data_IF_459551692154
#
_entry.id   IF_459551692154
#
_cell.length_a   1.000
_cell.length_b   1.000
_cell.length_c   1.000
_cell.angle_alpha   90.00
_cell.angle_beta   90.00
_cell.angle_gamma   90.00
#
_symmetry.space_group_name_H-M   'P 1'
#
loop_
_entity.id
_entity.type
_entity.pdbx_description
1 polymer ?
#
# COMPACT_ATOMS: atom_id res chain seq x y z
N UNK A 1 -25.55 -19.31 -4.81
CA UNK A 1 -23.95 -20.36 -4.56
C UNK A 1 -23.32 -20.35 -5.81
N UNK A 2 -23.18 -20.89 -6.55
CA UNK A 2 -22.38 -21.41 -7.83
C UNK A 2 -21.77 -19.82 -8.42
N UNK A 3 -21.92 -18.49 -8.29
CA UNK A 3 -21.39 -17.51 -8.97
C UNK A 3 -20.08 -17.04 -7.92
N UNK A 4 -20.32 -17.10 -6.61
CA UNK A 4 -18.84 -16.89 -5.73
C UNK A 4 -17.99 -17.93 -6.12
N UNK A 5 -18.42 -19.64 -6.44
CA UNK A 5 -17.18 -20.65 -6.49
C UNK A 5 -16.18 -19.57 -7.65
N UNK A 6 -16.88 -20.12 -8.73
CA UNK A 6 -16.00 -19.39 -9.92
C UNK A 6 -15.50 -18.09 -9.39
N UNK A 7 -16.33 -17.33 -9.23
CA UNK A 7 -15.22 -16.19 -8.92
C UNK A 7 -14.05 -16.09 -8.11
N UNK A 8 -14.35 -16.75 -7.11
CA UNK A 8 -12.95 -17.43 -6.25
C UNK A 8 -11.87 -17.89 -7.41
N UNK A 9 -12.42 -19.24 -7.79
CA UNK A 9 -11.61 -20.23 -8.36
C UNK A 9 -10.81 -19.00 -9.95
N UNK A 10 -11.35 -18.14 -10.48
CA UNK A 10 -10.89 -16.98 -11.30
C UNK A 10 -9.49 -16.70 -10.77
N UNK A 11 -10.13 -15.85 -9.58
CA UNK A 11 -9.10 -14.94 -8.77
C UNK A 11 -7.74 -15.92 -8.48
N UNK A 12 -8.40 -17.49 -8.17
CA UNK A 12 -6.73 -18.08 -7.88
C UNK A 12 -5.92 -18.66 -8.72
N UNK A 13 -6.28 -18.88 -10.21
CA UNK A 13 -6.25 -18.39 -11.10
C UNK A 13 -4.93 -17.94 -11.43
N UNK A 14 -5.28 -16.63 -11.38
CA UNK A 14 -4.82 -15.36 -11.75
C UNK A 14 -4.05 -15.29 -10.98
N UNK A 15 -4.20 -15.18 -9.73
CA UNK A 15 -2.87 -15.30 -8.38
C UNK A 15 -1.68 -15.73 -8.93
N UNK A 16 -2.09 -17.15 -9.34
CA UNK A 16 -0.92 -18.32 -9.40
C UNK A 16 0.16 -17.97 -10.49
N UNK A 17 -0.44 -17.82 -11.56
CA UNK A 17 -0.07 -17.03 -12.79
C UNK A 17 0.60 -15.56 -12.65
N UNK A 18 0.37 -14.64 -11.95
CA UNK A 18 0.91 -13.75 -11.48
C UNK A 18 2.03 -13.53 -10.20
N UNK A 19 1.84 -14.79 -9.55
CA UNK A 19 2.98 -14.95 -8.77
C UNK A 19 4.39 -15.46 -9.75
N UNK A 20 3.66 -16.70 -10.06
CA UNK A 20 4.63 -17.44 -11.08
C UNK A 20 5.56 -16.79 -11.73
N UNK A 21 4.57 -15.77 -12.78
CA UNK A 21 5.34 -14.49 -13.57
C UNK A 21 6.18 -13.67 -12.74
N UNK A 22 6.11 -12.99 -12.14
CA UNK A 22 6.65 -12.59 -11.01
C UNK A 22 7.98 -12.59 -10.64
N UNK A 23 8.03 -14.00 -9.80
CA UNK A 23 9.23 -15.33 -9.30
C UNK A 23 9.91 -15.27 -10.70
N UNK A 24 9.43 -15.95 -11.59
CA UNK A 24 10.35 -15.65 -12.90
C UNK A 24 11.37 -14.65 -13.18
N UNK A 25 10.31 -13.28 -13.38
CA UNK A 25 10.92 -12.42 -13.91
C UNK A 25 12.35 -12.03 -12.72
N UNK A 26 11.81 -12.10 -11.44
CA UNK A 26 13.09 -12.02 -10.41
C UNK A 26 14.21 -12.70 -10.48
N UNK A 27 14.16 -14.23 -10.91
CA UNK A 27 14.54 -14.89 -11.73
C UNK A 27 16.13 -14.70 -12.42
N UNK A 28 15.15 -13.96 -13.89
CA UNK A 28 15.58 -13.16 -14.72
C UNK A 28 16.45 -12.46 -14.65
N UNK A 29 16.00 -11.27 -13.85
CA UNK A 29 16.67 -10.14 -13.60
C UNK A 29 17.74 -10.61 -12.38
N UNK A 30 17.94 -11.03 -11.93
CA UNK A 30 19.05 -11.94 -11.19
C UNK A 30 20.02 -12.57 -12.35
N UNK A 31 19.87 -13.09 -12.67
CA UNK A 31 20.98 -14.03 -13.88
C UNK A 31 21.53 -13.28 -15.14
N UNK A 32 20.62 -12.45 -15.49
CA UNK A 32 20.82 -12.05 -17.26
C UNK A 32 20.65 -10.18 -17.23
N UNK A 33 20.95 -9.35 -15.76
CA UNK A 33 21.04 -8.26 -16.03
C UNK A 33 22.31 -7.76 -16.13
N UNK A 34 22.76 -7.44 -17.27
CA UNK A 34 23.64 -6.22 -17.62
C UNK A 34 24.61 -4.94 -16.97
N UNK A 35 25.36 -4.86 -16.29
CA UNK A 35 25.66 -3.66 -15.55
C UNK A 35 25.13 -2.29 -15.83
N UNK A 36 25.14 -1.96 -17.39
CA UNK A 36 24.33 -0.99 -17.53
C UNK A 36 23.52 -0.40 -17.29
N UNK A 37 22.57 -2.02 -16.96
CA UNK A 37 21.15 -1.61 -16.24
C UNK A 37 20.63 -2.05 -15.24
N UNK A 38 21.90 -1.86 -13.93
CA UNK A 38 21.58 -1.54 -12.85
C UNK A 38 20.64 -0.84 -12.09
N UNK A 39 20.24 -0.18 -12.32
CA UNK A 39 19.29 0.80 -11.86
C UNK A 39 18.16 0.67 -12.41
N UNK A 40 17.87 0.22 -13.61
CA UNK A 40 16.46 -0.22 -14.09
C UNK A 40 15.56 -1.79 -13.47
N UNK A 41 17.30 -2.81 -13.27
CA UNK A 41 16.29 -4.13 -12.68
C UNK A 41 16.01 -3.87 -11.35
N UNK A 42 16.92 -2.83 -10.95
CA UNK A 42 16.44 -2.46 -9.27
C UNK A 42 14.70 -1.75 -9.04
N UNK A 43 14.38 -1.10 -10.31
CA UNK A 43 13.05 -0.55 -10.27
C UNK A 43 12.17 -2.22 -10.31
N UNK A 44 12.47 -2.81 -11.35
CA UNK A 44 11.63 -3.56 -11.93
C UNK A 44 11.50 -5.08 -10.65
N UNK A 45 12.74 -4.92 -9.81
CA UNK A 45 13.03 -6.01 -8.99
C UNK A 45 11.95 -5.71 -7.68
N UNK A 46 11.66 -4.52 -7.41
CA UNK A 46 10.98 -3.60 -6.39
C UNK A 46 9.72 -3.63 -7.11
N UNK A 47 9.09 -3.55 -8.32
CA UNK A 47 8.22 -3.67 -8.82
C UNK A 47 7.42 -5.57 -8.25
N UNK A 48 8.09 -6.53 -8.79
CA UNK A 48 8.42 -7.38 -9.11
C UNK A 48 7.70 -7.69 -7.48
N UNK A 49 8.51 -7.53 -6.26
CA UNK A 49 8.54 -7.49 -4.90
C UNK A 49 7.13 -6.68 -4.64
N UNK A 50 6.61 -5.67 -4.99
CA UNK A 50 5.36 -5.38 -4.47
C UNK A 50 4.23 -5.87 -5.38
N UNK A 51 4.52 -6.36 -6.39
CA UNK A 51 3.24 -7.10 -6.70
C UNK A 51 3.27 -8.85 -6.04
N UNK A 52 3.97 -9.34 -5.95
CA UNK A 52 4.07 -10.19 -4.95
C UNK A 52 3.19 -10.34 -4.01
N UNK A 53 3.59 -9.04 -2.98
CA UNK A 53 2.74 -8.96 -1.38
C UNK A 53 1.48 -8.50 -2.54
N UNK A 54 1.54 -7.70 -3.36
CA UNK A 54 -0.06 -7.24 -3.35
C UNK A 54 -1.11 -8.22 -3.99
N UNK A 55 -0.70 -9.15 -4.99
CA UNK A 55 -1.62 -10.50 -5.14
C UNK A 55 -1.53 -11.42 -3.95
N UNK A 56 -0.75 -11.49 -2.78
CA UNK A 56 -1.05 -11.99 -1.98
C UNK A 56 -2.15 -11.76 -0.83
N UNK A 57 -1.87 -10.04 -0.86
CA UNK A 57 -3.10 -9.37 -0.28
C UNK A 57 -4.35 -9.38 -1.02
N UNK A 58 -4.57 -9.60 -2.26
CA UNK A 58 -5.55 -9.13 -3.10
C UNK A 58 -6.06 -10.99 -3.08
N UNK A 59 -5.37 -12.27 -2.83
CA UNK A 59 -5.97 -13.60 -2.93
C UNK A 59 -6.71 -13.42 -1.08
N UNK A 60 -6.07 -12.81 0.13
CA UNK A 60 -6.41 -12.87 1.03
C UNK A 60 -7.90 -12.04 1.29
N UNK A 61 -7.76 -11.11 1.04
CA UNK A 61 -8.89 -10.23 1.06
C UNK A 61 -10.14 -10.36 0.21
N UNK A 62 -9.97 -10.59 -1.16
CA UNK A 62 -10.87 -10.87 -2.06
C UNK A 62 -11.84 -9.96 -2.03
N UNK A 63 -11.57 -8.20 -2.68
CA UNK A 63 -12.37 -7.49 -2.74
C UNK A 63 -13.21 -7.60 -3.71
N UNK A 64 -14.86 -7.04 -3.37
CA UNK A 64 -15.72 -6.86 -4.34
C UNK A 64 -16.27 -5.41 -4.54
N UNK A 65 -16.02 -4.43 -5.11
CA UNK A 65 -16.73 -3.45 -5.07
C UNK A 65 -18.05 -3.65 -5.85
N UNK A 66 -19.21 -3.41 -4.76
CA UNK A 66 -20.89 -3.34 -5.39
C UNK A 66 -21.01 -1.54 -4.90
N UNK A 67 -21.73 -1.16 -6.04
CA UNK A 67 -22.62 0.30 -5.85
C UNK A 67 -24.21 -0.38 -5.88
N UNK A 68 -24.19 -0.30 -4.73
CA UNK A 68 -26.00 -0.21 -4.22
C UNK A 68 -26.27 1.37 -3.76
N UNK A 69 -27.39 1.57 -4.95
CA UNK A 69 -28.04 2.99 -4.08
C UNK A 69 -26.87 4.21 -4.76
N UNK A 70 -26.13 4.30 -5.35
CA UNK A 70 -25.24 5.36 -5.90
C UNK A 70 -24.05 5.08 -4.44
N UNK A 71 -23.88 4.27 -3.72
CA UNK A 71 -23.13 4.33 -2.81
C UNK A 71 -21.82 2.95 -3.17
N UNK A 72 -21.46 3.08 -2.82
CA UNK A 72 -20.03 2.09 -2.94
C UNK A 72 -19.55 1.56 -1.74
N UNK A 73 -20.06 -0.05 -1.77
CA UNK A 73 -19.42 -0.94 -0.58
C UNK A 73 -18.59 -2.16 -1.50
N UNK A 74 -17.56 -2.36 -0.39
CA UNK A 74 -16.29 -3.34 -0.38
C UNK A 74 -17.08 -4.46 0.35
N UNK A 75 -17.17 -5.39 -0.41
CA UNK A 75 -17.73 -6.98 0.07
C UNK A 75 -16.33 -7.47 0.42
N UNK A 76 -15.75 -8.37 1.37
CA UNK A 76 -14.87 -8.85 1.50
C UNK A 76 -15.05 -10.83 1.42
N UNK A 77 -14.74 -11.30 0.52
CA UNK A 77 -15.16 -12.56 0.55
C UNK A 77 -13.86 -13.78 1.17
N UNK A 78 -12.56 -12.67 1.33
CA UNK A 78 -11.54 -13.89 1.34
C UNK A 78 -11.47 -13.86 2.73
N UNK A 79 -10.51 -14.69 3.04
CA UNK A 79 -9.97 -15.22 4.36
C UNK A 79 -10.11 -14.37 5.86
N UNK A 80 -9.91 -13.07 5.12
CA UNK A 80 -9.96 -12.02 6.23
C UNK A 80 -11.14 -11.64 6.87
N UNK A 81 -12.24 -11.92 6.04
CA UNK A 81 -13.70 -12.15 6.25
C UNK A 81 -14.11 -12.91 7.97
N UNK A 82 -13.31 -13.87 8.01
CA UNK A 82 -13.31 -14.66 9.36
C UNK A 82 -12.27 -14.30 10.27
N UNK A 83 -11.82 -13.36 10.04
CA UNK A 83 -10.72 -12.40 11.37
C UNK A 83 -11.40 -11.56 12.55
N UNK A 84 -10.80 -11.67 13.29
CA UNK A 84 -11.43 -10.81 14.81
C UNK A 84 -10.97 -9.73 13.98
N UNK A 85 -11.74 -8.54 14.52
CA UNK A 85 -11.72 -7.04 14.89
C UNK A 85 -10.73 -6.62 15.82
N UNK A 86 -9.44 -6.28 15.47
CA UNK A 86 -9.16 -5.45 14.75
C UNK A 86 -8.46 -5.81 13.39
N UNK A 87 -8.00 -6.62 13.26
CA UNK A 87 -7.06 -7.63 12.23
C UNK A 87 -7.22 -7.49 11.16
N UNK A 88 -8.66 -8.13 10.92
CA UNK A 88 -9.71 -7.39 9.59
C UNK A 88 -9.78 -6.25 9.21
N UNK A 89 -9.90 -5.23 9.66
CA UNK A 89 -9.50 -3.91 9.55
C UNK A 89 -8.08 -3.36 8.81
N UNK A 90 -6.89 -4.39 9.82
CA UNK A 90 -5.70 -3.58 9.31
C UNK A 90 -5.69 -3.96 8.27
N UNK A 91 -5.61 -5.56 7.58
CA UNK A 91 -5.47 -6.17 6.53
C UNK A 91 -5.97 -5.68 5.05
N UNK A 92 -7.71 -5.33 5.81
CA UNK A 92 -8.04 -4.39 4.42
C UNK A 92 -7.52 -3.03 4.30
N UNK A 93 -7.24 -2.05 5.35
CA UNK A 93 -6.13 -1.08 4.95
C UNK A 93 -5.09 -1.32 4.27
N UNK A 94 -4.25 -2.39 4.58
CA UNK A 94 -3.10 -2.61 3.62
C UNK A 94 -3.46 -3.20 2.61
N UNK A 95 -4.16 -3.82 2.50
CA UNK A 95 -4.76 -4.31 1.21
C UNK A 95 -4.59 -3.09 0.14
N UNK A 96 -5.43 -2.86 0.47
CA UNK A 96 -6.19 -0.84 -0.13
C UNK A 96 -4.96 -0.32 -0.83
N UNK A 97 -3.93 0.23 0.65
CA UNK A 97 -2.32 0.22 0.10
C UNK A 97 -1.65 -0.05 -0.88
N UNK A 98 -1.93 -1.71 -0.65
CA UNK A 98 -0.96 -2.44 -1.38
C UNK A 98 -1.62 -2.59 -2.84
N UNK A 99 -3.22 -2.07 -3.22
CA UNK A 99 -3.18 -1.98 -4.31
C UNK A 99 -2.86 -0.30 -4.73
N UNK A 100 -2.70 0.41 -4.74
CA UNK A 100 -2.46 2.12 -4.93
C UNK A 100 -0.89 2.09 -4.80
N UNK A 101 -0.32 1.23 -4.51
CA UNK A 101 1.29 1.03 -4.51
C UNK A 101 1.62 0.30 -5.82
N UNK A 102 0.95 -0.68 -6.11
CA UNK A 102 0.91 -1.26 -7.22
C UNK A 102 0.66 -0.63 -8.78
N UNK A 103 -0.12 0.40 -8.72
CA UNK A 103 -0.51 1.22 -9.71
C UNK A 103 0.26 2.04 -9.27
N UNK A 104 1.04 2.87 -8.71
CA UNK A 104 1.75 3.76 -8.89
C UNK A 104 3.15 3.62 -9.49
N UNK A 105 3.38 2.14 -8.94
CA UNK A 105 5.13 1.95 -9.28
C UNK A 105 5.00 1.36 -10.75
N UNK A 106 4.05 1.39 -11.45
CA UNK A 106 3.41 1.41 -12.68
C UNK A 106 4.16 2.58 -13.74
N UNK A 107 3.44 3.25 -13.17
CA UNK A 107 4.02 4.78 -12.97
C UNK A 107 5.35 5.27 -13.17
N UNK A 108 5.72 4.56 -11.91
CA UNK A 108 7.53 5.36 -12.05
C UNK A 108 8.40 4.22 -12.97
N UNK A 109 7.70 3.35 -13.48
CA UNK A 109 8.96 2.73 -14.64
C UNK A 109 8.29 3.98 -15.97
N UNK A 110 7.37 4.23 -16.18
CA UNK A 110 7.13 4.78 -17.56
C UNK A 110 7.83 6.03 -17.16
N UNK A 111 7.62 6.80 -16.09
CA UNK A 111 7.80 7.96 -16.04
C UNK A 111 9.84 7.96 -16.35
N UNK A 112 10.57 6.46 -15.42
CA UNK A 112 11.81 6.45 -15.48
C UNK A 112 12.43 5.72 -17.02
N UNK A 113 11.48 4.86 -17.39
CA UNK A 113 11.94 5.20 -19.11
C UNK A 113 11.42 6.74 -20.02
N UNK A 114 10.67 7.56 -19.87
CA UNK A 114 10.51 8.99 -20.18
C UNK A 114 11.67 9.32 -19.87
N UNK A 115 12.36 9.50 -18.55
CA UNK A 115 13.34 10.25 -18.69
C UNK A 115 14.85 10.29 -19.11
N UNK A 116 14.85 8.43 -19.42
CA UNK A 116 15.74 8.24 -20.19
C UNK A 116 15.92 7.75 -20.89
N UNK A 117 15.12 7.67 -21.83
CA UNK A 117 14.86 7.51 -23.12
C UNK A 117 14.93 8.23 -23.76
N UNK A 118 13.71 9.32 -23.43
CA UNK A 118 13.51 10.89 -24.14
C UNK A 118 14.38 12.31 -24.16
N UNK A 119 14.67 12.10 -22.94
CA UNK A 119 15.20 12.92 -21.67
C UNK A 119 16.77 13.22 -21.97
N UNK A 120 17.30 11.74 -21.91
CA UNK A 120 18.82 11.07 -22.26
C UNK A 120 18.90 11.70 -20.69
N UNK A 121 18.29 11.63 -19.74
CA UNK A 121 18.70 12.01 -18.41
C UNK A 121 19.38 10.91 -18.02
N UNK A 122 20.70 11.08 -17.10
CA UNK A 122 21.44 9.55 -16.08
C UNK A 122 20.76 10.18 -14.86
N UNK A 123 19.31 8.81 -14.62
CA UNK A 123 18.47 9.16 -13.14
C UNK A 123 19.90 8.20 -12.13
N UNK A 124 20.19 9.04 -11.58
CA UNK A 124 21.10 8.07 -10.50
C UNK A 124 20.48 7.49 -9.02
N UNK A 125 20.46 6.95 -8.36
CA UNK A 125 19.58 6.42 -7.16
C UNK A 125 19.18 7.15 -6.12
N UNK A 126 19.70 8.46 -6.36
CA UNK A 126 18.65 9.14 -5.53
C UNK A 126 17.85 9.85 -5.78
N UNK A 127 17.56 9.95 -7.50
CA UNK A 127 16.24 10.22 -8.19
C UNK A 127 15.54 9.74 -8.08
N UNK A 128 15.30 8.04 -7.08
CA UNK A 128 14.45 7.27 -7.32
C UNK A 128 14.36 7.32 -6.37
N UNK A 129 14.36 7.95 -5.03
CA UNK A 129 13.66 8.08 -3.46
C UNK A 129 13.20 9.18 -3.95
N UNK A 130 13.19 9.99 -4.98
CA UNK A 130 12.56 11.15 -5.03
C UNK A 130 10.81 11.04 -6.12
N UNK A 131 11.37 9.67 -6.93
CA UNK A 131 10.01 9.51 -7.27
C UNK A 131 9.13 8.59 -6.87
N UNK A 132 9.76 8.11 -5.51
CA UNK A 132 8.94 7.17 -4.52
C UNK A 132 8.58 8.22 -3.96
N UNK A 133 9.01 9.32 -3.41
CA UNK A 133 7.86 10.07 -2.33
C UNK A 133 7.37 11.10 -3.19
N UNK A 134 7.26 11.47 -4.36
CA UNK A 134 6.65 12.01 -5.54
C UNK A 134 5.50 11.28 -5.68
N UNK A 135 5.50 9.86 -5.39
CA UNK A 135 4.25 8.89 -5.98
C UNK A 135 3.60 8.79 -4.22
N UNK A 136 3.97 8.15 -3.18
CA UNK A 136 3.74 8.10 -1.87
C UNK A 136 3.06 9.18 -1.29
N UNK A 137 3.23 10.65 -1.44
CA UNK A 137 2.42 11.65 -0.94
C UNK A 137 1.05 11.91 -1.43
N UNK A 138 0.61 11.54 -2.85
CA UNK A 138 -0.47 11.79 -3.74
C UNK A 138 -1.22 10.36 -3.14
N UNK A 139 -1.03 9.67 -2.69
CA UNK A 139 -1.78 8.21 -2.47
C UNK A 139 -2.08 8.20 -0.77
N UNK A 140 -1.12 9.10 -0.24
CA UNK A 140 -1.45 9.60 1.63
C UNK A 140 -2.56 10.28 1.04
N UNK A 141 -2.12 11.46 0.57
CA UNK A 141 -3.43 12.50 0.14
C UNK A 141 -4.77 12.23 -0.46
N UNK A 142 -4.89 11.27 -1.13
CA UNK A 142 -5.81 10.43 -1.80
C UNK A 142 -6.54 9.54 -0.83
N UNK A 143 -5.75 8.51 0.17
CA UNK A 143 -6.27 8.13 1.42
C UNK A 143 -6.88 9.37 2.37
N UNK A 144 -6.55 10.43 2.82
CA UNK A 144 -7.04 11.03 3.35
C UNK A 144 -8.10 11.63 3.14
N UNK A 145 -8.14 11.75 1.75
CA UNK A 145 -9.25 12.79 0.77
C UNK A 145 -10.34 11.39 0.57
N UNK A 146 -10.30 10.22 0.49
CA UNK A 146 -10.81 9.03 0.69
C UNK A 146 -11.50 9.03 1.78
N UNK A 147 -10.57 9.00 3.21
CA UNK A 147 -11.70 8.76 4.28
C UNK A 147 -12.71 9.93 5.11
N UNK A 148 -11.99 11.04 4.17
CA UNK A 148 -12.78 12.47 4.83
C UNK A 148 -14.35 12.38 3.91
N UNK A 149 -14.27 12.14 3.17
CA UNK A 149 -15.31 12.12 1.75
C UNK A 149 -16.30 10.64 2.37
N UNK A 150 -15.66 9.73 3.18
CA UNK A 150 -16.29 8.36 3.35
C UNK A 150 -16.56 8.37 4.95
N UNK A 151 -16.80 9.86 5.34
CA UNK A 151 -17.01 9.71 6.89
C UNK A 151 -18.21 9.72 7.00
N UNK A 152 -18.62 8.40 7.74
CA UNK A 152 -19.97 7.67 8.37
C UNK A 152 -20.68 9.02 8.53
N UNK A 153 -21.86 9.63 7.92
CA UNK A 153 -22.92 10.79 8.09
C UNK A 153 -23.97 9.58 8.71
N UNK A 154 -25.17 10.73 10.06
CA UNK A 154 -26.49 9.47 10.57
C UNK A 154 -27.01 9.05 9.17
N UNK A 155 -27.09 9.72 8.04
CA UNK A 155 -27.75 8.75 6.96
C UNK A 155 -26.83 7.65 6.37
N UNK A 156 -26.07 7.12 6.90
CA UNK A 156 -25.36 6.00 6.11
C UNK A 156 -24.87 4.93 7.04
N UNK A 157 -25.03 5.68 8.13
CA UNK A 157 -24.12 4.65 9.65
C UNK A 157 -24.52 3.28 9.29
N UNK A 158 -26.19 3.12 9.20
CA UNK A 158 -26.56 1.59 8.82
C UNK A 158 -25.87 0.79 7.77
N UNK A 159 -25.20 1.37 6.60
CA UNK A 159 -24.50 0.50 5.53
C UNK A 159 -22.62 0.73 6.19
N UNK A 160 -22.18 1.41 7.12
CA UNK A 160 -21.07 1.26 7.82
C UNK A 160 -21.24 0.01 8.43
N UNK A 161 -21.34 -1.13 8.25
CA UNK A 161 -21.23 -2.30 9.23
C UNK A 161 -20.06 -2.60 10.61
N UNK A 162 -19.43 -1.79 10.27
CA UNK A 162 -18.18 -1.42 11.04
C UNK A 162 -17.93 -0.32 12.01
N UNK A 163 -18.34 -0.63 13.07
CA UNK A 163 -18.24 0.35 14.15
C UNK A 163 -16.85 0.88 14.05
N UNK A 164 -16.31 1.48 13.11
CA UNK A 164 -14.94 2.08 13.01
C UNK A 164 -15.01 3.23 13.78
N UNK A 165 -16.10 3.76 13.65
CA UNK A 165 -15.67 5.22 14.64
C UNK A 165 -15.48 5.05 16.01
N UNK A 166 -15.46 4.24 16.34
CA UNK A 166 -15.06 3.56 18.12
C UNK A 166 -13.66 3.12 18.28
N UNK A 167 -13.42 2.49 17.36
CA UNK A 167 -11.70 1.74 17.04
C UNK A 167 -10.95 2.93 16.15
N UNK A 168 -11.32 3.63 15.55
CA UNK A 168 -10.81 5.04 15.40
C UNK A 168 -10.11 6.20 16.39
N UNK A 169 -11.08 6.38 17.18
CA UNK A 169 -10.62 6.96 18.67
C UNK A 169 -9.16 6.49 19.05
N UNK A 170 -9.84 4.96 19.38
CA UNK A 170 -8.22 4.46 19.82
C UNK A 170 -7.24 4.35 19.24
N UNK A 171 -7.09 4.51 17.95
CA UNK A 171 -6.23 4.22 16.75
C UNK A 171 -5.67 5.97 16.94
N UNK A 172 -6.29 6.57 16.95
CA UNK A 172 -5.80 8.25 17.36
C UNK A 172 -5.44 8.47 18.61
N UNK A 173 -6.28 7.78 19.65
CA UNK A 173 -5.09 7.67 20.80
C UNK A 173 -4.39 7.15 21.07
N UNK A 174 -3.79 5.85 20.30
CA UNK A 174 -2.50 5.60 20.48
C UNK A 174 -1.60 6.01 19.36
N UNK A 175 -2.18 6.46 18.30
CA UNK A 175 -1.15 7.02 17.68
C UNK A 175 -0.47 8.79 18.10
N UNK A 176 -1.28 9.47 19.11
CA UNK A 176 -0.90 10.45 19.82
C UNK A 176 -0.32 10.04 21.66
N UNK A 177 -0.66 8.68 21.90
CA UNK A 177 0.16 8.34 22.89
C UNK A 177 1.76 7.80 22.06
N UNK A 178 1.75 7.09 21.22
CA UNK A 178 2.72 7.60 20.39
C UNK A 178 4.42 8.41 20.12
N UNK A 179 3.06 9.33 19.44
CA UNK A 179 3.68 11.00 19.31
C UNK A 179 4.13 11.49 20.45
N UNK A 180 3.06 11.49 21.58
CA UNK A 180 3.79 12.21 22.70
C UNK A 180 4.74 11.52 23.68
N UNK A 181 5.09 10.20 23.49
CA UNK A 181 6.19 9.51 23.91
C UNK A 181 7.32 10.32 23.00
N UNK A 182 7.38 9.65 21.89
CA UNK A 182 8.25 10.30 20.45
C UNK A 182 8.77 12.41 21.07
N UNK A 183 8.13 12.68 20.96
CA UNK A 183 8.11 14.49 21.78
C UNK A 183 9.31 14.50 23.15
N UNK A 184 8.45 13.42 24.23
CA UNK A 184 9.30 13.42 25.13
C UNK A 184 11.14 12.78 25.06
N UNK A 185 10.70 11.57 23.98
CA UNK A 185 12.58 11.26 23.80
C UNK A 185 13.17 12.57 22.96
N UNK A 186 12.41 13.16 22.27
CA UNK A 186 13.21 14.03 21.81
C UNK A 186 13.64 15.44 22.50
N UNK A 187 12.98 15.72 23.05
CA UNK A 187 12.94 16.69 24.18
C UNK A 187 14.17 15.94 25.32
N UNK A 188 14.22 14.52 25.58
CA UNK A 188 15.68 14.07 26.20
C UNK A 188 16.88 14.28 25.59
N UNK A 189 17.13 14.27 24.12
CA UNK A 189 17.83 13.92 23.27
C UNK A 189 18.47 15.83 23.23
N UNK A 190 17.34 16.54 23.42
CA UNK A 190 18.09 17.78 23.09
C UNK A 190 18.36 18.62 24.62
N UNK A 191 18.35 18.04 25.63
CA UNK A 191 18.77 18.29 26.90
C UNK A 191 19.94 17.63 27.04
N UNK A 192 20.14 16.24 26.60
CA UNK A 192 21.42 15.62 26.70
C UNK A 192 22.35 16.37 25.49
N UNK A 193 22.05 16.26 24.17
CA UNK A 193 22.82 17.11 23.40
C UNK A 193 23.36 18.62 23.82
N UNK A 194 22.63 19.09 24.57
CA UNK A 194 22.63 20.76 25.12
C UNK A 194 23.88 20.17 26.39
N UNK A 195 23.54 19.72 27.66
CA UNK A 195 24.44 18.63 28.44
C UNK A 195 26.03 18.72 27.98
N UNK A 196 25.93 17.64 26.71
CA UNK A 196 27.25 17.44 26.22
C UNK A 196 28.02 18.62 25.07
N UNK A 197 27.22 19.67 25.39
CA UNK A 197 28.01 20.37 24.53
C UNK A 197 28.34 21.86 25.46
N UNK A 198 28.01 21.65 26.41
CA UNK A 198 28.68 22.45 28.16
C UNK A 198 29.89 22.11 29.15
N UNK A 199 30.15 20.52 28.40
CA UNK A 199 31.80 20.51 29.13
C UNK A 199 32.62 19.74 27.20
#
# INVERSE_FOLDING_TARGET
>A
MLKGEIYSTIIYCFATFGLFSNLFLIWLILRYTMKEMQVYSKILLQTCFVDIVGICMFVVSQPVYVSDNGVGTNWNYGPIHYLPNPWQVVLLCFNHFMMRVTSMNVCTLFIYRYFVVVRGVDVKSKHQLLLIFAIIIPILILYICSYISNYPTPENEYLTNFDWHKHWDWIIIQLKIMLLDLDQELTIYQILLQIMLQH
#
